data_IF_282355348846
#
_entry.id   IF_282355348846
#
_cell.length_a   1.000
_cell.length_b   1.000
_cell.length_c   1.000
_cell.angle_alpha   90.00
_cell.angle_beta   90.00
_cell.angle_gamma   90.00
#
_symmetry.space_group_name_H-M   'P 1'
#
loop_
_entity.id
_entity.type
_entity.pdbx_description
1 polymer ?
#
# COMPACT_ATOMS: atom_id res chain seq x y z
N UNK A 1 23.51 3.74 -6.14
CA UNK A 1 23.80 5.13 -6.25
C UNK A 1 24.56 5.37 -4.65
N UNK A 2 24.18 5.43 -4.16
CA UNK A 2 24.57 5.84 -2.34
C UNK A 2 25.47 4.88 -1.39
N UNK A 3 25.65 3.71 -2.36
CA UNK A 3 26.78 2.35 -1.70
C UNK A 3 27.22 1.84 -2.28
N UNK A 4 27.53 2.09 -3.93
CA UNK A 4 28.20 1.65 -4.59
C UNK A 4 27.74 -0.32 -4.77
N UNK A 5 26.87 -0.31 -4.66
CA UNK A 5 25.70 -1.50 -4.55
C UNK A 5 25.97 -2.33 -5.97
N UNK A 6 26.00 -3.27 -6.38
CA UNK A 6 25.29 -4.01 -7.51
C UNK A 6 24.02 -3.66 -7.66
N UNK A 7 23.63 -2.96 -8.95
CA UNK A 7 21.99 -2.61 -8.95
C UNK A 7 21.93 -3.85 -10.40
N UNK A 8 20.46 -3.82 -8.95
CA UNK A 8 19.56 -5.30 -9.86
C UNK A 8 18.32 -5.08 -10.10
N UNK A 9 17.33 -5.26 -10.66
CA UNK A 9 15.73 -5.38 -10.45
C UNK A 9 15.49 -5.21 -9.17
N UNK A 10 15.68 -5.71 -8.01
CA UNK A 10 15.52 -5.37 -6.77
C UNK A 10 15.32 -3.74 -6.38
N UNK A 11 16.00 -3.04 -7.01
CA UNK A 11 15.76 -1.51 -6.73
C UNK A 11 14.59 -1.16 -7.27
N UNK A 12 14.03 -1.65 -8.58
CA UNK A 12 12.34 -0.98 -9.15
C UNK A 12 11.72 -1.93 -7.99
N UNK A 13 11.47 -3.13 -7.57
CA UNK A 13 10.60 -3.58 -6.63
C UNK A 13 10.63 -2.65 -5.34
N UNK A 14 11.93 -2.01 -4.70
CA UNK A 14 12.15 -0.95 -3.96
C UNK A 14 11.03 0.13 -3.97
N UNK A 15 11.57 0.66 -5.36
CA UNK A 15 10.68 1.71 -5.28
C UNK A 15 8.92 1.84 -5.83
N UNK A 16 8.78 0.42 -6.39
CA UNK A 16 7.59 0.12 -6.36
C UNK A 16 6.87 0.15 -5.19
N UNK A 17 7.20 -0.56 -3.77
CA UNK A 17 6.53 -0.37 -2.51
C UNK A 17 6.63 1.00 -2.00
N UNK A 18 7.37 1.80 -2.34
CA UNK A 18 6.76 3.12 -2.06
C UNK A 18 5.83 3.84 -3.20
N UNK A 19 6.00 3.64 -4.04
CA UNK A 19 4.62 4.31 -4.98
C UNK A 19 3.37 3.45 -4.34
N UNK A 20 3.52 2.21 -4.02
CA UNK A 20 2.57 1.76 -3.71
C UNK A 20 1.92 2.04 -2.48
N UNK A 21 2.73 2.33 -1.40
CA UNK A 21 2.59 3.31 -0.18
C UNK A 21 1.72 4.64 -0.88
N UNK A 22 2.29 5.56 -1.50
CA UNK A 22 1.94 6.52 -1.47
C UNK A 22 0.92 6.63 -2.16
N UNK A 23 0.24 5.83 -3.01
CA UNK A 23 -1.28 5.12 -3.90
C UNK A 23 -2.19 5.14 -2.56
N UNK A 24 -1.77 4.11 -1.54
CA UNK A 24 -2.44 3.99 -0.64
C UNK A 24 -2.92 5.11 0.39
N UNK A 25 -2.06 5.94 0.83
CA UNK A 25 -2.05 7.20 1.36
C UNK A 25 -2.22 8.35 0.95
N UNK A 26 -2.18 8.55 -0.28
CA UNK A 26 -2.06 9.82 -1.02
C UNK A 26 -1.36 10.91 -0.64
N UNK A 27 -0.14 10.48 0.27
CA UNK A 27 0.63 11.77 0.82
C UNK A 27 2.13 11.21 0.47
N UNK A 28 2.70 12.58 -0.06
CA UNK A 28 4.13 12.24 -0.34
C UNK A 28 5.32 11.61 0.86
N UNK A 29 6.12 10.85 0.28
CA UNK A 29 6.84 10.01 1.11
C UNK A 29 7.77 11.02 1.64
N UNK A 30 8.47 10.85 2.68
CA UNK A 30 8.84 11.49 3.54
C UNK A 30 8.98 13.16 3.45
N UNK A 31 7.75 13.70 3.24
CA UNK A 31 7.72 15.09 2.65
C UNK A 31 7.90 16.25 3.64
N UNK A 32 9.17 15.90 4.72
CA UNK A 32 9.69 16.70 5.14
C UNK A 32 10.87 16.90 5.32
N UNK A 33 11.71 16.37 4.06
CA UNK A 33 13.09 15.44 3.68
C UNK A 33 13.03 16.05 2.27
N UNK A 34 14.42 16.44 1.90
CA UNK A 34 14.78 16.73 0.70
C UNK A 34 15.36 15.71 0.01
N UNK A 35 15.33 15.19 -1.24
CA UNK A 35 15.85 13.94 -1.57
C UNK A 35 17.14 13.19 -1.06
N UNK A 36 18.43 13.74 -1.11
CA UNK A 36 19.60 13.61 -0.02
C UNK A 36 19.18 13.50 1.36
N UNK A 37 18.47 14.06 1.89
CA UNK A 37 18.25 13.83 3.32
C UNK A 37 16.89 12.44 3.56
N UNK A 38 16.21 12.13 2.73
CA UNK A 38 15.82 10.92 2.59
C UNK A 38 16.34 9.82 2.06
N UNK A 39 17.08 9.79 1.26
CA UNK A 39 17.90 8.36 1.04
C UNK A 39 19.11 8.42 1.93
N UNK A 40 19.73 9.51 3.06
CA UNK A 40 20.85 9.77 4.17
C UNK A 40 20.07 8.42 5.36
N UNK A 41 18.62 9.03 5.22
CA UNK A 41 18.01 8.68 6.71
C UNK A 41 17.01 7.02 6.13
N UNK A 42 16.49 6.77 4.89
CA UNK A 42 16.55 5.24 4.54
C UNK A 42 17.80 4.04 4.40
N UNK A 43 18.90 4.61 4.41
CA UNK A 43 20.24 4.36 4.04
C UNK A 43 21.05 4.07 5.68
N UNK A 44 21.32 4.74 6.05
CA UNK A 44 21.77 5.00 7.27
C UNK A 44 21.11 4.64 8.30
N UNK A 45 19.61 5.20 8.77
CA UNK A 45 18.82 5.11 10.05
C UNK A 45 17.67 4.15 9.94
N UNK A 46 18.12 3.44 8.74
CA UNK A 46 16.73 2.39 8.15
C UNK A 46 14.87 3.33 8.36
N UNK A 47 14.97 4.65 7.83
CA UNK A 47 13.82 4.92 7.86
C UNK A 47 12.92 4.37 6.94
N UNK A 48 11.64 4.59 7.68
CA UNK A 48 10.42 3.39 6.02
C UNK A 48 9.12 4.52 6.35
N UNK A 49 8.66 4.88 5.24
CA UNK A 49 6.93 5.71 5.51
C UNK A 49 5.88 4.95 6.59
N UNK A 50 5.37 5.14 7.54
CA UNK A 50 4.41 4.83 8.46
C UNK A 50 3.34 3.77 7.66
N UNK A 51 3.04 2.56 7.62
CA UNK A 51 2.12 2.10 7.14
C UNK A 51 0.98 2.41 8.13
N UNK A 52 -0.45 2.96 7.38
CA UNK A 52 -1.38 3.32 8.16
C UNK A 52 -2.03 2.05 9.23
N UNK A 53 -2.95 2.15 9.99
CA UNK A 53 -3.41 1.32 11.15
C UNK A 53 -4.80 0.43 9.87
N UNK A 54 -5.14 1.21 9.68
CA UNK A 54 -6.39 1.32 8.54
C UNK A 54 -6.01 -0.01 7.11
N UNK A 55 -4.68 0.40 7.14
CA UNK A 55 -4.08 -0.26 5.84
C UNK A 55 -4.54 -1.75 5.62
N UNK A 56 -5.14 -2.84 4.44
CA UNK A 56 -5.29 -4.31 4.46
C UNK A 56 -4.01 -4.94 4.93
N UNK A 57 -4.25 -5.66 5.80
CA UNK A 57 -2.68 -6.06 6.47
C UNK A 57 -1.67 -6.84 4.95
N UNK A 58 -2.49 -7.11 3.93
CA UNK A 58 -1.78 -8.13 2.87
C UNK A 58 -1.27 -7.14 2.10
N UNK A 59 -1.99 -5.67 1.85
CA UNK A 59 -0.80 -4.82 1.29
C UNK A 59 0.04 -3.93 2.25
N UNK A 60 -0.22 -3.66 3.10
CA UNK A 60 1.23 -3.56 4.44
C UNK A 60 2.11 -4.41 4.13
N UNK A 61 1.86 -6.07 3.98
CA UNK A 61 3.05 -6.92 3.64
C UNK A 61 3.75 -6.89 2.98
N UNK A 62 3.04 -6.35 1.55
CA UNK A 62 3.39 -6.37 0.17
C UNK A 62 4.60 -5.29 0.09
N UNK A 63 3.74 -3.98 0.64
CA UNK A 63 4.75 -2.84 0.66
C UNK A 63 6.28 -3.13 1.50
N UNK A 64 5.83 -4.00 2.38
CA UNK A 64 7.03 -4.10 3.43
C UNK A 64 7.74 -4.34 2.85
N UNK A 65 7.83 -6.12 2.67
CA UNK A 65 8.26 -6.71 1.78
C UNK A 65 9.22 -6.21 0.34
N UNK A 66 8.61 -5.63 -0.21
CA UNK A 66 9.20 -5.15 -1.49
C UNK A 66 9.89 -3.26 -1.19
N UNK A 67 10.07 -3.01 0.08
CA UNK A 67 11.28 -1.80 0.76
C UNK A 67 12.15 -2.39 1.54
N UNK A 68 12.15 -3.45 1.77
CA UNK A 68 13.45 -4.58 3.11
C UNK A 68 14.09 -4.13 2.38
N UNK A 69 14.99 -3.72 3.43
CA UNK A 69 16.37 -3.70 3.70
C UNK A 69 17.37 -4.38 3.40
N UNK A 70 17.02 -5.59 3.03
CA UNK A 70 18.00 -6.93 2.73
C UNK A 70 17.28 -6.82 0.72
N UNK A 71 17.72 -6.52 -0.64
CA UNK A 71 17.61 -6.68 -1.56
C UNK A 71 16.88 -8.27 -1.90
N UNK A 72 17.91 -8.85 -1.23
CA UNK A 72 17.23 -10.51 -1.41
C UNK A 72 16.17 -11.15 -0.84
N UNK A 73 15.66 -10.88 0.05
CA UNK A 73 14.32 -10.52 1.01
C UNK A 73 12.76 -10.30 0.03
N UNK A 74 13.26 -9.25 -0.47
CA UNK A 74 12.31 -8.33 -1.62
C UNK A 74 11.62 -9.24 -2.71
N UNK A 75 10.51 -9.61 -2.77
CA UNK A 75 9.97 -9.96 -4.16
C UNK A 75 10.09 -10.10 -5.47
N UNK A 76 10.59 -10.87 -6.52
CA UNK A 76 10.30 -10.86 -7.73
C UNK A 76 8.93 -9.49 -7.92
N UNK A 77 8.84 -9.37 -9.82
CA UNK A 77 7.36 -8.67 -9.66
C UNK A 77 6.27 -9.29 -10.53
N UNK A 78 6.88 -10.84 -10.20
CA UNK A 78 6.10 -12.05 -10.81
C UNK A 78 5.19 -12.67 -9.31
N UNK A 79 6.46 -12.39 -8.54
CA UNK A 79 5.66 -12.78 -7.09
C UNK A 79 4.87 -11.68 -6.24
N UNK A 80 5.21 -10.02 -6.71
CA UNK A 80 4.47 -9.05 -6.36
C UNK A 80 3.07 -9.10 -7.14
N UNK A 81 2.87 -9.42 -8.19
CA UNK A 81 1.63 -9.66 -8.92
C UNK A 81 0.91 -11.19 -8.67
N UNK A 82 0.97 -12.05 -8.20
CA UNK A 82 0.41 -12.87 -7.40
C UNK A 82 -0.01 -12.45 -5.89
N UNK A 83 0.76 -12.11 -5.53
CA UNK A 83 0.41 -11.25 -4.27
C UNK A 83 -0.91 -9.94 -4.03
N UNK A 84 -0.53 -9.75 -5.35
CA UNK A 84 -1.88 -8.32 -5.43
C UNK A 84 -2.85 -9.06 -5.71
N UNK A 85 -3.35 -10.26 -6.99
CA UNK A 85 -4.03 -10.90 -7.03
C UNK A 85 -4.41 -11.60 -5.90
N UNK A 86 -4.15 -12.09 -4.84
CA UNK A 86 -5.26 -12.67 -3.88
C UNK A 86 -5.87 -11.36 -3.17
N UNK A 87 -5.04 -10.08 -2.96
CA UNK A 87 -5.64 -9.69 -2.47
C UNK A 87 -6.60 -8.67 -3.04
N UNK A 88 -6.66 -8.42 -4.45
CA UNK A 88 -7.66 -8.15 -5.34
C UNK A 88 -9.25 -9.11 -4.38
N UNK A 89 -8.76 -10.11 -4.22
CA UNK A 89 -10.23 -11.03 -4.19
C UNK A 89 -10.68 -10.48 -2.28
N UNK A 90 -9.81 -9.83 -2.00
CA UNK A 90 -9.62 -9.77 -0.04
C UNK A 90 -10.39 -8.16 -0.06
N UNK A 91 -10.04 -7.50 -0.71
CA UNK A 91 -10.64 -6.09 -0.94
C UNK A 91 -11.98 -6.06 -1.71
N UNK A 92 -12.14 -6.55 -3.18
CA UNK A 92 -13.25 -7.32 -3.83
C UNK A 92 -14.47 -7.49 -2.88
N UNK A 93 -14.08 -8.82 -1.32
CA UNK A 93 -14.81 -8.89 -0.36
C UNK A 93 -15.57 -8.39 0.83
N UNK A 94 -14.54 -7.46 1.06
CA UNK A 94 -14.35 -6.44 1.98
C UNK A 94 -15.70 -5.63 1.60
N UNK A 95 -15.05 -5.09 0.25
CA UNK A 95 -16.16 -4.25 -0.62
C UNK A 95 -17.92 -4.69 -0.22
N UNK A 96 -17.75 -5.64 -0.60
CA UNK A 96 -19.31 -6.55 -0.72
C UNK A 96 -19.95 -6.81 0.72
N UNK A 97 -19.05 -7.24 1.60
CA UNK A 97 -19.32 -7.28 2.83
C UNK A 97 -19.90 -5.68 3.71
N UNK A 98 -18.95 -5.12 3.80
CA UNK A 98 -19.62 -3.50 4.06
C UNK A 98 -20.58 -2.96 3.19
N UNK A 99 -21.22 -3.16 2.14
CA UNK A 99 -22.52 -2.75 1.11
C UNK A 99 -22.83 -3.98 1.91
N UNK A 100 -23.40 -4.98 1.90
CA UNK A 100 -24.09 -5.69 2.59
C UNK A 100 -24.88 -5.41 3.76
N UNK A 101 -23.33 -5.08 4.71
CA UNK A 101 -23.93 -4.75 6.13
C UNK A 101 -24.51 -3.38 6.13
N UNK A 102 -23.95 -2.88 5.05
CA UNK A 102 -24.68 -1.17 5.51
C UNK A 102 -25.93 -1.36 4.67
N UNK A 103 -26.90 -2.31 3.80
CA UNK A 103 -27.98 -2.63 3.50
C UNK A 103 -28.82 -3.36 4.95
N UNK A 104 -27.87 -4.13 5.32
CA UNK A 104 -28.61 -4.56 6.35
C UNK A 104 -29.12 -3.67 7.52
N UNK A 105 -28.00 -2.88 8.19
CA UNK A 105 -27.76 -1.92 8.56
C UNK A 105 -29.67 -0.82 8.21
N UNK A 106 -29.56 -0.27 7.03
CA UNK A 106 -30.61 0.35 6.40
C UNK A 106 -31.51 -0.08 6.38
N UNK A 107 -31.70 -1.33 5.95
CA UNK A 107 -33.14 -2.10 5.84
C UNK A 107 -33.86 -2.17 7.18
N UNK A 108 -32.97 -2.49 8.94
CA UNK A 108 -33.20 -2.67 9.65
C UNK A 108 -33.28 -1.42 10.33
N UNK A 109 -32.85 -0.14 9.95
CA UNK A 109 -33.27 1.17 10.42
C UNK A 109 -34.46 2.20 9.87
N UNK A 110 -35.30 1.52 9.01
CA UNK A 110 -36.04 2.58 8.26
C UNK A 110 -35.49 3.28 7.72
N UNK A 111 -34.01 3.40 7.50
CA UNK A 111 -33.87 4.90 6.68
C UNK A 111 -33.65 4.78 4.98
N UNK A 112 -34.55 5.69 5.16
CA UNK A 112 -34.87 5.76 3.13
C UNK A 112 -33.87 6.90 2.58
N UNK A 113 -32.66 6.85 3.42
CA UNK A 113 -31.52 7.86 2.66
C UNK A 113 -30.57 6.76 1.44
N UNK A 114 -30.62 7.22 0.47
CA UNK A 114 -29.80 6.19 -0.59
C UNK A 114 -28.96 6.91 -0.19
N UNK A 115 -27.19 6.76 0.13
CA UNK A 115 -26.23 8.14 0.24
C UNK A 115 -26.16 8.33 -1.04
N UNK A 116 -25.32 9.99 -1.25
CA UNK A 116 -25.26 10.55 -2.93
C UNK A 116 -24.14 10.18 -3.77
N UNK A 117 -22.99 8.83 -2.95
CA UNK A 117 -21.98 8.53 -3.71
C UNK A 117 -22.58 7.49 -4.39
N UNK A 118 -23.97 7.17 -5.11
CA UNK A 118 -24.22 6.57 -6.25
C UNK A 118 -24.60 7.13 -7.34
N UNK A 119 -24.40 8.58 -7.71
CA UNK A 119 -24.78 9.59 -8.50
C UNK A 119 -23.51 9.89 -9.81
N UNK A 120 -22.10 9.49 -9.35
CA UNK A 120 -21.76 10.49 -10.39
C UNK A 120 -21.13 8.88 -11.81
N UNK A 121 -21.56 9.00 -12.43
CA UNK A 121 -20.97 8.31 -14.19
C UNK A 121 -20.63 6.89 -13.84
#
# INVERSE_FOLDING_TARGET
MIQHRPYDHKVDVYSFGIVLWELITGMLPFHNMTAVQAAFAVVNKGVRPVVPHDCLPALGAIMTRCWDANPDVRPSFTEVVEMLEVVETEIVRDFWLKQEMFWTICHSAKISRVPEYAQEN
#
